data_IF_900953433703
#
_entry.id   IF_900953433703
#
_cell.length_a   1.000
_cell.length_b   1.000
_cell.length_c   1.000
_cell.angle_alpha   90.00
_cell.angle_beta   90.00
_cell.angle_gamma   90.00
#
_symmetry.space_group_name_H-M   'P 1'
#
loop_
_entity.id
_entity.type
_entity.pdbx_description
1 polymer ?
#
# COMPACT_ATOMS: atom_id res chain seq x y z
N UNK A 1 26.06 23.42 -9.65
CA UNK A 1 24.48 22.81 -9.42
C UNK A 1 24.19 23.15 -8.04
N UNK A 2 23.04 24.35 -7.73
CA UNK A 2 22.33 24.40 -7.00
C UNK A 2 21.67 23.68 -6.44
N UNK A 3 21.68 22.81 -4.97
CA UNK A 3 20.74 22.03 -5.05
C UNK A 3 19.42 22.53 -4.60
N UNK A 4 18.19 22.11 -5.76
CA UNK A 4 16.92 22.55 -5.44
C UNK A 4 15.84 22.82 -4.39
N UNK A 5 16.61 22.07 -3.56
CA UNK A 5 16.06 22.31 -1.98
C UNK A 5 16.63 24.17 -1.46
N UNK A 6 17.68 24.46 -2.35
CA UNK A 6 18.36 26.17 -1.69
C UNK A 6 17.76 26.91 -2.56
N UNK A 7 17.17 26.87 -3.84
CA UNK A 7 16.41 27.59 -4.43
C UNK A 7 14.74 28.01 -4.19
N UNK A 8 14.01 26.85 -3.33
CA UNK A 8 12.76 27.48 -2.72
C UNK A 8 13.24 28.85 -1.91
N UNK A 9 14.30 28.12 -0.72
CA UNK A 9 14.45 29.21 0.63
C UNK A 9 14.46 30.65 -0.36
N UNK A 10 14.89 30.88 -0.98
CA UNK A 10 15.10 32.19 -1.64
C UNK A 10 13.47 33.05 -1.79
N UNK A 11 12.82 32.18 -2.08
CA UNK A 11 11.62 32.64 -2.61
C UNK A 11 10.34 33.20 -1.63
N UNK A 12 10.95 32.94 -0.32
CA UNK A 12 9.97 33.99 0.89
C UNK A 12 9.63 35.43 1.23
N UNK A 13 8.77 35.65 0.25
CA UNK A 13 8.63 37.60 0.14
C UNK A 13 6.94 37.46 0.38
N UNK A 14 6.11 37.69 1.21
CA UNK A 14 5.03 38.25 1.62
C UNK A 14 3.95 37.60 0.73
N UNK A 15 3.39 36.64 1.64
CA UNK A 15 1.56 36.25 1.00
C UNK A 15 0.58 37.51 1.02
N UNK A 16 0.50 37.58 -0.25
CA UNK A 16 -0.60 38.49 -0.41
C UNK A 16 -1.83 37.54 0.10
N UNK A 17 -3.05 38.29 1.06
CA UNK A 17 -4.54 37.64 1.42
C UNK A 17 -5.55 37.81 0.06
N UNK A 18 -5.14 38.74 -0.71
CA UNK A 18 -5.79 38.73 -1.78
C UNK A 18 -5.94 37.79 -3.03
N UNK A 19 -4.61 36.85 -3.10
CA UNK A 19 -4.37 35.51 -4.17
C UNK A 19 -5.25 34.64 -3.27
N UNK A 20 -5.51 33.26 -4.24
CA UNK A 20 -6.14 31.95 -3.41
C UNK A 20 -5.28 31.06 -2.57
N UNK A 21 -4.70 30.49 -1.99
CA UNK A 21 -4.30 29.28 -1.57
C UNK A 21 -3.94 28.16 -2.43
N UNK A 22 -2.56 28.17 -3.20
CA UNK A 22 -2.72 26.77 -4.29
C UNK A 22 -2.04 25.90 -3.50
N UNK A 23 -2.31 24.92 -3.18
CA UNK A 23 -1.26 23.21 -2.55
C UNK A 23 -1.80 22.35 -4.06
N UNK A 24 -0.44 21.62 -3.80
CA UNK A 24 -0.35 20.71 -5.04
C UNK A 24 -0.24 19.21 -4.04
N UNK A 25 -0.84 17.87 -4.36
CA UNK A 25 -0.67 16.97 -3.82
C UNK A 25 -0.25 15.58 -4.47
N UNK A 26 0.70 15.17 -4.26
CA UNK A 26 1.28 14.39 -5.38
C UNK A 26 0.75 12.76 -4.36
N UNK A 27 0.27 12.16 -5.62
CA UNK A 27 -0.61 10.82 -4.99
C UNK A 27 -1.87 11.21 -4.50
N UNK A 28 -3.15 10.07 -5.46
CA UNK A 28 -4.41 9.97 -5.02
C UNK A 28 -4.77 8.57 -3.83
N UNK A 29 -4.00 8.41 -2.76
CA UNK A 29 -4.46 7.41 -2.12
C UNK A 29 -5.13 8.12 -0.98
N UNK A 30 -5.45 7.16 -0.05
CA UNK A 30 -6.27 7.80 1.31
C UNK A 30 -5.69 8.80 1.85
N UNK A 31 -3.94 8.92 1.85
CA UNK A 31 -3.47 10.12 2.83
C UNK A 31 -3.79 11.46 1.61
N UNK A 32 -3.64 11.40 0.38
CA UNK A 32 -3.80 12.60 -0.52
C UNK A 32 -5.45 13.56 -0.17
N UNK A 33 -6.54 12.13 -0.79
CA UNK A 33 -7.26 13.04 -0.02
C UNK A 33 -7.78 13.35 1.50
N UNK A 34 -7.72 12.30 2.37
CA UNK A 34 -7.31 13.23 3.79
C UNK A 34 -6.96 14.71 4.12
N UNK A 35 -5.58 14.19 3.16
CA UNK A 35 -5.03 15.75 3.40
C UNK A 35 -6.18 16.87 2.43
N UNK A 36 -6.83 16.94 1.07
CA UNK A 36 -7.40 17.69 0.92
C UNK A 36 -8.74 17.94 1.58
N UNK A 37 -9.47 16.93 2.33
CA UNK A 37 -10.00 17.27 3.06
C UNK A 37 -10.40 18.05 4.47
N UNK A 38 -8.95 17.81 4.97
CA UNK A 38 -8.34 18.71 6.13
C UNK A 38 -7.98 20.26 5.46
N UNK A 39 -7.54 20.25 4.26
CA UNK A 39 -7.64 21.61 3.70
C UNK A 39 -8.97 22.21 3.54
N UNK A 40 -9.57 21.65 2.50
CA UNK A 40 -10.94 22.46 2.39
C UNK A 40 -11.83 22.88 3.97
N UNK A 41 -11.75 21.97 5.07
CA UNK A 41 -12.26 21.97 6.55
C UNK A 41 -11.58 23.72 7.40
N UNK A 42 -10.32 23.27 6.79
CA UNK A 42 -9.55 24.22 7.87
C UNK A 42 -8.89 25.64 7.44
N UNK A 43 -8.68 25.36 6.28
CA UNK A 43 -7.98 26.41 5.40
C UNK A 43 -9.20 27.15 4.84
N UNK A 44 -10.68 27.00 5.14
CA UNK A 44 -11.46 27.83 4.39
C UNK A 44 -11.71 27.93 2.69
N UNK A 45 -12.69 29.17 2.13
CA UNK A 45 -13.16 29.01 1.09
C UNK A 45 -11.80 29.36 -0.01
N UNK A 46 -10.37 30.11 0.60
CA UNK A 46 -9.52 30.29 -0.25
C UNK A 46 -8.62 29.39 -0.61
N UNK A 47 -8.66 28.12 -0.47
CA UNK A 47 -7.76 27.21 -0.62
C UNK A 47 -8.46 26.17 -1.50
N UNK A 48 -7.35 25.99 -3.00
CA UNK A 48 -7.46 25.21 -3.91
C UNK A 48 -6.41 24.52 -3.85
N UNK A 49 -6.92 22.99 -4.48
CA UNK A 49 -6.13 21.97 -4.43
C UNK A 49 -6.26 21.09 -5.70
N UNK A 50 -4.83 21.09 -5.94
CA UNK A 50 -4.26 20.37 -7.40
C UNK A 50 -3.89 18.83 -7.03
N UNK A 51 -4.43 17.50 -7.37
CA UNK A 51 -3.89 16.76 -7.34
C UNK A 51 -3.28 16.04 -8.19
N UNK A 52 -1.78 15.32 -7.95
CA UNK A 52 -1.34 14.63 -9.39
C UNK A 52 -1.41 13.31 -9.46
N UNK A 53 -1.32 12.44 -10.13
CA UNK A 53 -1.40 10.76 -9.90
C UNK A 53 -0.77 10.74 -11.26
N UNK A 54 0.22 9.43 -10.70
CA UNK A 54 1.03 9.02 -11.79
C UNK A 54 -0.45 8.01 -12.16
N UNK A 55 -1.23 7.18 -12.36
CA UNK A 55 -1.84 6.15 -12.88
C UNK A 55 -3.33 7.09 -13.38
N UNK A 56 -3.56 6.96 -14.64
CA UNK A 56 -4.80 6.92 -14.88
C UNK A 56 -6.07 7.10 -14.22
N UNK A 57 -6.28 6.32 -12.99
CA UNK A 57 -7.38 6.32 -11.87
C UNK A 57 -6.53 6.18 -10.61
N UNK A 58 -7.52 6.94 -9.83
CA UNK A 58 -7.11 7.81 -8.86
C UNK A 58 -7.04 6.39 -7.42
N UNK A 59 -7.47 6.59 -6.31
CA UNK A 59 -7.75 6.08 -4.71
C UNK A 59 -6.48 4.87 -4.82
N UNK A 60 -5.49 5.23 -5.28
CA UNK A 60 -4.27 4.25 -4.68
C UNK A 60 -4.58 2.80 -4.76
N UNK A 61 -4.22 2.14 -3.08
CA UNK A 61 -4.22 1.02 -2.62
C UNK A 61 -5.76 0.55 -2.19
N UNK A 62 -6.67 1.76 -2.15
CA UNK A 62 -7.49 1.44 -2.28
C UNK A 62 -8.22 0.52 -3.30
N UNK A 63 -7.83 0.62 -4.62
CA UNK A 63 -8.41 0.30 -5.81
C UNK A 63 -7.21 -0.75 -6.36
N UNK A 64 -6.03 -0.65 -6.03
CA UNK A 64 -4.58 -1.68 -6.51
C UNK A 64 -4.25 -2.75 -5.50
N UNK A 65 -4.38 -2.27 -4.10
CA UNK A 65 -4.10 -3.08 -2.83
C UNK A 65 -5.46 -3.81 -2.08
N UNK A 66 -6.36 -2.93 -1.33
CA UNK A 66 -7.97 -4.01 -0.77
C UNK A 66 -8.10 -4.98 -2.15
N UNK A 67 -8.31 -6.08 -1.11
CA UNK A 67 -8.41 -7.31 -2.13
C UNK A 67 -9.52 -7.38 -2.93
N UNK A 68 -9.83 -8.10 -3.99
CA UNK A 68 -11.37 -7.93 -4.88
C UNK A 68 -12.42 -8.36 -3.89
N UNK A 69 -12.41 -9.56 -3.04
CA UNK A 69 -13.27 -10.05 -1.91
C UNK A 69 -13.18 -9.03 -0.65
N UNK A 70 -12.79 -7.51 -0.43
CA UNK A 70 -12.66 -6.93 0.60
C UNK A 70 -13.84 -5.43 0.03
N UNK A 71 -14.98 -5.66 -0.77
CA UNK A 71 -15.70 -4.69 -1.10
C UNK A 71 -16.35 -3.68 -0.39
N UNK A 72 -16.43 -4.10 0.78
CA UNK A 72 -16.76 -3.61 1.71
C UNK A 72 -16.18 -2.39 2.23
N UNK A 73 -14.35 -2.05 1.95
CA UNK A 73 -13.42 -1.37 2.62
C UNK A 73 -13.26 -0.16 1.05
N UNK A 74 -13.27 -0.84 0.28
CA UNK A 74 -13.57 -0.31 -1.00
C UNK A 74 -14.65 0.90 -0.74
N UNK A 75 -15.81 0.64 -0.32
CA UNK A 75 -16.56 1.83 0.23
C UNK A 75 -15.95 3.43 0.35
N UNK A 76 -14.66 3.19 0.96
CA UNK A 76 -14.44 4.52 1.37
C UNK A 76 -14.27 5.26 0.38
N UNK A 77 -13.99 5.16 -0.95
CA UNK A 77 -13.72 5.74 -2.31
C UNK A 77 -14.89 6.61 -2.35
N UNK A 78 -16.01 6.29 -1.65
CA UNK A 78 -17.55 7.78 -1.59
C UNK A 78 -16.99 8.96 -0.47
N UNK A 79 -16.25 8.51 0.13
CA UNK A 79 -15.87 9.75 0.53
C UNK A 79 -14.49 10.85 0.17
N UNK A 80 -13.96 10.12 -0.56
CA UNK A 80 -12.81 10.44 -1.55
C UNK A 80 -13.45 11.31 -2.67
N UNK A 81 -14.45 10.36 -3.58
CA UNK A 81 -15.50 11.06 -4.53
C UNK A 81 -16.03 12.39 -3.91
N UNK A 82 -16.72 12.26 -2.91
CA UNK A 82 -17.32 13.70 -2.19
C UNK A 82 -16.18 14.74 -1.64
N UNK A 83 -14.64 14.57 -1.50
CA UNK A 83 -13.75 15.28 -1.65
C UNK A 83 -13.51 16.06 -2.58
N UNK A 84 -13.24 14.74 -3.75
CA UNK A 84 -13.09 15.52 -5.27
C UNK A 84 -13.86 16.32 -5.68
N UNK A 85 -15.49 16.22 -5.60
CA UNK A 85 -16.56 17.24 -5.86
C UNK A 85 -16.90 18.27 -5.31
N UNK A 86 -15.45 18.74 -4.50
CA UNK A 86 -15.33 20.31 -4.15
C UNK A 86 -15.15 20.90 -5.74
N UNK A 87 -15.72 22.26 -6.05
CA UNK A 87 -14.93 22.86 -7.00
C UNK A 87 -13.70 23.58 -6.68
N UNK A 88 -13.00 23.46 -5.86
CA UNK A 88 -11.64 24.26 -5.31
C UNK A 88 -10.36 23.10 -5.33
N UNK A 89 -11.23 21.74 -6.06
CA UNK A 89 -10.37 20.38 -6.67
C UNK A 89 -10.02 20.53 -7.79
N UNK A 90 -9.19 20.17 -8.27
CA UNK A 90 -8.45 19.13 -9.73
C UNK A 90 -7.51 18.33 -9.42
N UNK A 91 -8.03 17.21 -10.23
CA UNK A 91 -6.97 16.08 -10.66
C UNK A 91 -6.37 15.77 -11.94
N UNK A 92 -4.98 15.48 -12.00
CA UNK A 92 -4.01 15.36 -12.98
C UNK A 92 -3.48 14.14 -12.87
N UNK A 93 -4.51 12.89 -13.52
CA UNK A 93 -4.24 11.83 -13.82
C UNK A 93 -3.24 11.15 -14.51
N UNK A 94 -3.47 10.09 -14.59
CA UNK A 94 -1.63 9.67 -15.88
C UNK A 94 -0.53 10.67 -15.50
N UNK A 95 -0.24 11.77 -15.04
CA UNK A 95 0.96 12.53 -14.78
C UNK A 95 1.82 12.12 -13.30
N UNK A 96 2.64 11.11 -14.24
CA UNK A 96 4.19 11.14 -12.74
C UNK A 96 4.81 12.42 -12.40
N UNK A 97 5.23 12.54 -10.92
CA UNK A 97 6.18 13.50 -10.53
C UNK A 97 7.77 12.72 -10.41
N UNK A 98 8.79 13.86 -11.57
CA UNK A 98 9.83 13.24 -11.56
C UNK A 98 10.01 12.97 -13.21
N UNK A 99 9.27 12.77 -14.01
CA UNK A 99 8.88 12.93 -15.54
C UNK A 99 8.25 13.94 -15.67
N UNK A 100 6.90 14.16 -15.59
CA UNK A 100 5.95 15.11 -16.62
C UNK A 100 6.17 16.43 -15.49
N UNK A 101 5.83 16.00 -14.52
CA UNK A 101 6.37 17.09 -13.46
C UNK A 101 7.45 17.23 -12.63
N UNK A 102 8.48 18.25 -12.03
CA UNK A 102 9.34 18.10 -10.98
C UNK A 102 8.96 18.90 -10.32
N UNK A 103 10.14 19.03 -8.90
CA UNK A 103 10.10 20.35 -7.72
C UNK A 103 9.88 21.45 -8.36
N UNK A 104 10.70 21.67 -9.06
CA UNK A 104 10.94 23.35 -9.25
C UNK A 104 9.49 23.53 -10.41
N UNK A 105 8.83 23.01 -11.15
CA UNK A 105 7.61 23.42 -11.67
C UNK A 105 6.76 23.50 -10.69
N UNK A 106 6.22 22.37 -9.60
CA UNK A 106 5.37 22.34 -8.60
C UNK A 106 5.51 23.79 -7.88
N UNK A 107 7.07 24.33 -7.44
CA UNK A 107 6.80 24.94 -6.83
C UNK A 107 7.16 26.47 -7.48
N UNK A 108 6.76 26.68 -8.93
CA UNK A 108 6.93 27.41 -9.87
C UNK A 108 5.54 28.08 -9.41
N UNK A 109 4.27 26.95 -9.04
CA UNK A 109 2.94 27.46 -9.15
C UNK A 109 2.27 26.92 -7.94
N UNK A 110 2.86 26.36 -6.94
CA UNK A 110 2.05 26.75 -5.83
C UNK A 110 2.67 26.89 -4.37
N UNK A 111 1.87 27.03 -3.26
CA UNK A 111 2.57 27.68 -2.30
C UNK A 111 3.29 26.81 -1.45
N UNK A 112 2.48 25.36 -1.15
CA UNK A 112 2.63 24.14 -0.59
C UNK A 112 2.44 22.94 -1.54
N UNK A 113 3.36 22.00 -1.24
CA UNK A 113 3.75 20.76 -2.19
C UNK A 113 3.55 19.93 -1.04
N UNK A 114 2.35 18.55 -0.78
CA UNK A 114 2.28 17.95 0.01
C UNK A 114 2.31 15.97 -0.62
N UNK A 115 3.24 15.48 -0.40
CA UNK A 115 3.84 14.17 -1.02
C UNK A 115 3.25 13.14 -0.04
N UNK A 116 1.96 12.16 -1.05
CA UNK A 116 0.97 11.55 -0.40
C UNK A 116 1.15 10.05 -1.48
N UNK A 117 2.58 9.85 -1.96
CA UNK A 117 3.24 8.67 -2.67
C UNK A 117 2.80 7.73 -2.36
N UNK A 118 2.67 7.51 -0.58
CA UNK A 118 2.44 5.94 -0.20
C UNK A 118 3.95 5.07 -0.02
N UNK A 119 4.11 3.85 -0.16
CA UNK A 119 5.19 3.13 0.01
C UNK A 119 4.68 2.11 -1.42
N UNK A 120 5.68 2.26 -2.63
CA UNK A 120 5.74 1.71 -4.12
C UNK A 120 6.26 0.54 -4.01
N UNK A 121 7.22 -0.23 -3.08
CA UNK A 121 7.85 -1.49 -3.32
C UNK A 121 8.15 -2.08 -1.93
N UNK A 122 8.51 -3.05 -2.03
CA UNK A 122 8.58 -4.28 -0.85
C UNK A 122 9.76 -4.22 -0.09
N UNK A 123 10.39 -4.93 1.02
CA UNK A 123 11.28 -5.19 1.90
C UNK A 123 12.03 -6.37 1.23
N UNK A 124 12.98 -6.39 0.98
CA UNK A 124 13.87 -7.63 0.51
C UNK A 124 13.96 -8.43 2.41
N UNK A 125 13.94 -10.01 1.90
CA UNK A 125 14.18 -10.83 3.00
C UNK A 125 15.79 -10.89 3.50
N UNK A 126 16.26 -10.55 2.62
CA UNK A 126 17.97 -10.84 3.12
C UNK A 126 18.36 -11.89 2.72
N UNK A 127 17.69 -13.44 1.72
CA UNK A 127 18.62 -14.40 2.44
C UNK A 127 19.15 -14.69 1.09
N UNK A 128 19.76 -16.09 1.28
CA UNK A 128 20.34 -16.82 0.02
C UNK A 128 19.06 -17.28 -0.96
N UNK A 129 19.14 -17.01 -2.08
CA UNK A 129 18.54 -17.85 -3.34
C UNK A 129 16.97 -16.39 -2.95
N UNK A 130 16.54 -15.80 -2.48
CA UNK A 130 15.56 -14.82 -2.82
C UNK A 130 15.55 -14.16 -3.91
N UNK A 131 16.64 -14.27 -4.68
CA UNK A 131 16.12 -13.68 -6.71
C UNK A 131 16.15 -15.21 -7.54
N UNK A 132 15.71 -16.15 -7.00
CA UNK A 132 15.33 -17.14 -7.28
C UNK A 132 14.06 -16.84 -8.54
N UNK A 133 13.57 -17.97 -9.54
CA UNK A 133 12.69 -17.60 -10.13
C UNK A 133 11.48 -18.18 -9.38
N UNK A 134 10.55 -17.79 -9.44
CA UNK A 134 9.19 -17.85 -8.46
C UNK A 134 9.27 -17.18 -7.01
N UNK A 135 10.19 -16.13 -6.45
CA UNK A 135 10.32 -15.90 -5.37
C UNK A 135 10.15 -14.60 -5.69
N UNK A 136 8.61 -14.48 -5.45
CA UNK A 136 8.06 -12.66 -5.75
C UNK A 136 8.01 -11.29 -4.49
N UNK A 137 7.51 -11.04 -4.81
CA UNK A 137 7.07 -9.85 -3.99
C UNK A 137 5.62 -9.78 -3.67
N UNK A 138 4.89 -10.04 -2.87
CA UNK A 138 3.63 -10.23 -2.47
C UNK A 138 2.55 -9.18 -3.27
N UNK A 139 3.44 -7.86 -3.19
CA UNK A 139 2.57 -6.22 -3.29
C UNK A 139 2.40 -6.16 -5.12
N UNK A 140 3.44 -6.96 -5.77
CA UNK A 140 2.72 -7.61 -7.62
C UNK A 140 2.31 -8.29 -7.56
N UNK A 141 1.82 -9.29 -6.56
CA UNK A 141 0.94 -10.38 -6.98
C UNK A 141 -0.81 -9.42 -6.60
N UNK A 142 -0.63 -8.67 -5.36
CA UNK A 142 -1.65 -8.14 -5.35
C UNK A 142 -1.98 -7.27 -6.24
N UNK A 143 -1.32 -5.94 -6.88
CA UNK A 143 -1.31 -5.11 -7.77
C UNK A 143 -1.55 -6.20 -8.99
N UNK A 144 -1.49 -6.88 -9.20
CA UNK A 144 -1.32 -7.92 -10.86
C UNK A 144 -2.60 -8.52 -10.39
N UNK A 145 -3.30 -9.23 -9.04
CA UNK A 145 -4.71 -9.34 -9.16
C UNK A 145 -5.80 -8.30 -9.22
N UNK A 146 -5.20 -6.95 -8.38
CA UNK A 146 -5.77 -6.10 -8.70
C UNK A 146 -5.88 -5.30 -9.93
N UNK A 147 -5.78 -5.61 -11.01
CA UNK A 147 -5.41 -4.77 -12.24
C UNK A 147 -4.71 -3.47 -12.66
N UNK A 148 -3.54 -3.37 -11.72
CA UNK A 148 -2.79 -2.62 -11.88
C UNK A 148 -1.68 -2.46 -13.04
N UNK A 149 -2.31 -0.98 -13.56
CA UNK A 149 -1.63 -1.31 -15.26
C UNK A 149 0.09 -2.15 -15.01
N UNK A 150 0.99 -1.25 -14.51
CA UNK A 150 2.51 -1.91 -14.48
C UNK A 150 2.77 -3.45 -13.96
N UNK A 151 1.70 -3.69 -13.40
CA UNK A 151 1.84 -5.71 -12.90
C UNK A 151 0.85 -6.29 -13.96
N UNK A 152 0.08 -6.02 -15.16
CA UNK A 152 -0.89 -6.66 -16.08
C UNK A 152 -0.09 -7.75 -16.75
N UNK A 153 1.39 -7.61 -17.16
CA UNK A 153 1.65 -8.95 -17.54
C UNK A 153 2.57 -9.33 -16.78
N UNK A 154 2.48 -9.25 -16.07
CA UNK A 154 3.17 -10.04 -14.59
C UNK A 154 2.43 -11.77 -14.66
N UNK A 155 3.72 -12.73 -14.68
CA UNK A 155 3.20 -13.92 -14.75
C UNK A 155 3.95 -14.69 -13.49
N UNK A 156 2.65 -15.57 -12.99
CA UNK A 156 3.14 -16.38 -11.39
C UNK A 156 2.52 -17.94 -12.03
N UNK A 157 3.46 -18.26 -11.78
CA UNK A 157 3.62 -20.03 -11.84
C UNK A 157 2.69 -20.38 -10.95
N UNK A 158 1.16 -20.83 -11.28
CA UNK A 158 0.02 -21.25 -10.41
C UNK A 158 -0.07 -22.95 -10.77
N UNK A 159 0.56 -23.99 -11.59
CA UNK A 159 0.79 -24.98 -12.04
C UNK A 159 2.00 -25.57 -10.85
N UNK A 160 2.27 -24.86 -9.99
CA UNK A 160 2.81 -25.73 -8.81
C UNK A 160 1.83 -26.37 -7.53
N UNK A 161 2.20 -26.64 -6.56
CA UNK A 161 1.21 -27.29 -5.98
C UNK A 161 1.84 -26.89 -4.46
N UNK A 162 2.34 -26.04 -4.05
CA UNK A 162 3.26 -25.78 -3.08
C UNK A 162 3.52 -24.38 -2.69
N UNK A 163 3.35 -23.34 -1.98
CA UNK A 163 3.48 -21.84 -1.89
C UNK A 163 3.45 -21.85 -0.47
N UNK A 164 4.75 -20.53 -0.42
CA UNK A 164 4.85 -20.40 0.86
C UNK A 164 3.97 -18.54 0.80
N UNK A 165 4.09 -17.87 1.84
CA UNK A 165 3.63 -16.39 1.75
C UNK A 165 4.99 -16.02 3.19
N UNK A 166 5.39 -15.20 3.28
CA UNK A 166 6.29 -14.94 4.40
C UNK A 166 5.60 -13.38 4.41
N UNK A 167 5.18 -13.71 5.65
CA UNK A 167 4.55 -12.87 7.08
C UNK A 167 3.30 -13.02 7.61
N UNK A 168 2.78 -12.53 8.45
CA UNK A 168 1.34 -12.42 9.22
C UNK A 168 0.97 -11.50 9.59
N UNK A 169 0.84 -10.20 8.45
CA UNK A 169 0.10 -9.00 8.05
C UNK A 169 -1.12 -9.07 7.02
N UNK A 170 -1.93 -8.22 7.26
CA UNK A 170 -3.32 -8.27 6.51
C UNK A 170 -2.79 -8.51 4.78
N UNK A 171 -1.94 -8.46 4.50
CA UNK A 171 -1.37 -8.38 2.87
C UNK A 171 -1.20 -10.12 2.87
N UNK A 172 -0.10 -10.53 3.90
CA UNK A 172 0.39 -12.39 3.19
C UNK A 172 -1.24 -12.62 3.52
N UNK A 173 -2.65 -12.55 4.21
CA UNK A 173 -3.33 -12.96 4.59
C UNK A 173 -4.28 -12.62 3.33
N UNK A 174 -4.11 -11.91 2.69
CA UNK A 174 -4.91 -11.50 1.25
C UNK A 174 -4.39 -12.48 0.40
N UNK A 175 -3.33 -12.57 0.16
CA UNK A 175 -2.42 -13.35 -0.82
C UNK A 175 -2.86 -14.62 -0.56
N UNK A 176 -2.71 -15.10 0.64
CA UNK A 176 -3.19 -16.70 0.91
C UNK A 176 -4.49 -17.03 0.68
N UNK A 177 -5.54 -15.70 0.84
CA UNK A 177 -6.61 -15.88 0.71
C UNK A 177 -7.12 -16.41 -0.87
N UNK A 178 -7.01 -15.22 -1.67
CA UNK A 178 -6.96 -15.35 -2.78
C UNK A 178 -6.46 -16.62 -3.82
N UNK A 179 -5.44 -16.98 -3.36
CA UNK A 179 -4.66 -18.56 -3.82
C UNK A 179 -6.28 -19.83 -2.96
N UNK A 180 -6.80 -19.37 -1.82
CA UNK A 180 -7.42 -20.16 -1.19
C UNK A 180 -8.71 -20.54 -1.85
N UNK A 181 -9.40 -18.82 -2.08
CA UNK A 181 -10.66 -19.46 -2.60
C UNK A 181 -11.12 -20.49 -3.64
N UNK A 182 -12.67 -20.37 -3.93
CA UNK A 182 -12.93 -21.10 -5.27
C UNK A 182 -12.55 -19.92 -6.54
N UNK A 183 -12.90 -20.28 -7.93
CA UNK A 183 -12.96 -19.64 -9.21
C UNK A 183 -14.16 -18.48 -8.87
N UNK A 184 -15.80 -19.71 -8.68
CA UNK A 184 -16.66 -19.14 -8.22
C UNK A 184 -17.19 -17.92 -7.38
N UNK A 185 -16.57 -17.95 -6.27
CA UNK A 185 -16.21 -16.80 -5.23
C UNK A 185 -15.86 -15.81 -5.57
N UNK A 186 -14.57 -15.92 -6.18
CA UNK A 186 -13.87 -14.70 -7.20
C UNK A 186 -14.05 -14.41 -8.57
N UNK A 187 -15.07 -14.83 -9.17
CA UNK A 187 -15.73 -14.14 -10.64
C UNK A 187 -17.25 -13.50 -10.18
N UNK A 188 -17.24 -13.39 -8.79
CA UNK A 188 -18.29 -12.64 -7.95
C UNK A 188 -17.50 -10.60 -7.75
N UNK A 189 -16.12 -10.53 -8.06
CA UNK A 189 -15.60 -9.62 -7.19
C UNK A 189 -14.85 -8.51 -8.37
N UNK A 190 -14.10 -7.90 -8.40
CA UNK A 190 -13.35 -6.69 -9.34
C UNK A 190 -12.04 -7.45 -9.59
N UNK A 191 -11.41 -8.60 -9.51
CA UNK A 191 -10.49 -9.00 -9.46
C UNK A 191 -9.96 -8.81 -11.59
N UNK A 192 -8.92 -8.57 -11.53
CA UNK A 192 -8.75 -8.67 -13.17
C UNK A 192 -8.94 -9.95 -13.94
N UNK A 193 -9.55 -9.90 -14.92
CA UNK A 193 -9.92 -10.99 -15.60
C UNK A 193 -8.78 -12.16 -15.82
N UNK A 194 -7.51 -11.68 -16.63
CA UNK A 194 -6.51 -12.04 -16.56
C UNK A 194 -6.36 -12.98 -15.18
N UNK A 195 -6.13 -12.69 -14.30
CA UNK A 195 -5.63 -13.18 -12.83
C UNK A 195 -6.82 -13.85 -12.65
N UNK A 196 -8.05 -14.02 -12.54
CA UNK A 196 -8.69 -14.60 -12.54
C UNK A 196 -8.58 -15.90 -13.56
N UNK A 197 -8.52 -15.94 -14.49
CA UNK A 197 -8.53 -16.57 -15.80
C UNK A 197 -7.22 -17.93 -14.85
N UNK A 198 -6.05 -17.12 -14.43
CA UNK A 198 -4.45 -17.86 -14.15
C UNK A 198 -5.51 -18.65 -13.05
N UNK A 199 -6.34 -18.35 -11.97
CA UNK A 199 -6.65 -18.96 -11.05
C UNK A 199 -7.28 -19.80 -10.89
N UNK A 200 -8.45 -19.75 -12.03
CA UNK A 200 -8.65 -21.14 -12.19
C UNK A 200 -7.93 -22.21 -12.97
N UNK A 201 -6.80 -21.91 -13.07
CA UNK A 201 -5.86 -23.36 -14.16
C UNK A 201 -4.98 -23.73 -12.83
N UNK A 202 -5.38 -23.15 -11.91
CA UNK A 202 -4.31 -23.28 -10.79
C UNK A 202 -4.21 -24.28 -9.66
N UNK A 203 -2.93 -25.16 -9.61
CA UNK A 203 -2.77 -26.39 -9.06
C UNK A 203 -2.66 -26.44 -7.52
N UNK A 204 -2.51 -25.33 -6.98
CA UNK A 204 -2.12 -25.04 -5.77
C UNK A 204 -2.92 -25.81 -4.74
N UNK A 205 -2.19 -26.66 -4.25
CA UNK A 205 -3.14 -27.21 -2.93
C UNK A 205 -2.39 -26.72 -1.80
N UNK A 206 -1.75 -26.73 -1.40
CA UNK A 206 -0.52 -26.62 0.00
C UNK A 206 -0.64 -24.72 0.42
N UNK A 207 -0.86 -24.09 0.87
CA UNK A 207 -0.11 -22.98 1.44
C UNK A 207 0.37 -22.39 2.45
N UNK A 208 1.67 -21.73 2.79
CA UNK A 208 2.03 -22.26 3.93
C UNK A 208 2.06 -20.63 4.30
N UNK A 209 1.55 -20.31 5.63
CA UNK A 209 2.02 -18.70 5.98
C UNK A 209 2.90 -18.81 7.17
N UNK A 210 4.15 -17.85 6.86
CA UNK A 210 5.31 -18.02 7.99
C UNK A 210 5.30 -16.87 8.75
N UNK A 211 5.29 -16.85 9.88
CA UNK A 211 4.99 -15.52 10.73
C UNK A 211 6.60 -16.30 11.97
N UNK A 212 7.67 -15.11 11.57
CA UNK A 212 8.98 -15.12 12.79
C UNK A 212 8.71 -14.67 13.70
N UNK A 213 7.14 -14.52 14.44
CA UNK A 213 7.23 -14.13 16.29
C UNK A 213 6.31 -15.04 16.30
N UNK A 214 5.29 -15.03 17.54
CA UNK A 214 4.24 -15.32 17.72
C UNK A 214 3.16 -15.09 17.68
N UNK A 215 2.21 -15.91 17.90
CA UNK A 215 0.48 -15.50 17.66
C UNK A 215 0.38 -14.03 17.92
N UNK A 216 0.38 -13.47 19.35
CA UNK A 216 0.29 -12.25 19.82
C UNK A 216 1.05 -11.30 19.44
N UNK A 217 2.20 -11.51 18.23
CA UNK A 217 2.84 -10.65 17.28
C UNK A 217 2.30 -10.12 16.12
N UNK A 218 1.51 -10.73 15.59
CA UNK A 218 0.96 -11.00 14.75
C UNK A 218 0.32 -9.75 14.05
N UNK A 219 0.42 -9.18 12.79
CA UNK A 219 0.08 -7.76 12.71
C UNK A 219 -1.18 -7.93 12.17
N UNK A 220 -1.94 -8.85 10.98
CA UNK A 220 -3.09 -9.35 10.80
C UNK A 220 -4.45 -8.99 12.01
N UNK A 221 -5.27 -8.32 11.38
CA UNK A 221 -6.57 -7.92 11.99
C UNK A 221 -7.71 -9.05 12.18
N UNK A 222 -8.53 -9.27 13.55
CA UNK A 222 -9.32 -9.92 14.02
C UNK A 222 -9.94 -10.13 12.73
N UNK A 223 -10.87 -9.99 12.07
CA UNK A 223 -11.96 -10.10 10.73
C UNK A 223 -11.10 -10.62 9.70
N UNK A 224 -10.26 -10.56 9.46
CA UNK A 224 -8.95 -11.49 8.33
C UNK A 224 -8.52 -12.67 8.26
N UNK A 225 -8.53 -12.80 10.19
CA UNK A 225 -7.90 -14.15 10.47
C UNK A 225 -9.28 -15.25 10.23
N UNK A 226 -10.03 -14.67 10.78
CA UNK A 226 -11.49 -15.60 10.64
C UNK A 226 -11.85 -15.91 9.48
N UNK A 227 -11.39 -14.80 8.60
CA UNK A 227 -11.90 -15.49 6.84
C UNK A 227 -11.39 -16.30 6.71
N UNK A 228 -10.18 -16.69 7.38
CA UNK A 228 -9.24 -18.15 6.50
C UNK A 228 -10.00 -19.37 7.35
N UNK A 229 -10.83 -19.35 8.65
CA UNK A 229 -11.40 -20.32 8.98
C UNK A 229 -12.34 -20.35 8.26
N UNK A 230 -13.28 -19.43 7.39
CA UNK A 230 -14.30 -19.83 6.78
C UNK A 230 -14.30 -20.28 5.45
N UNK A 231 -13.00 -20.55 5.15
CA UNK A 231 -12.98 -20.26 3.30
C UNK A 231 -13.41 -21.72 2.95
N UNK A 232 -14.18 -21.49 1.99
CA UNK A 232 -14.74 -22.35 1.27
C UNK A 232 -14.09 -23.72 0.40
N UNK A 233 -13.04 -23.25 -0.02
CA UNK A 233 -11.95 -24.16 -1.01
C UNK A 233 -10.84 -24.45 -0.28
N UNK A 234 -10.69 -24.43 1.09
CA UNK A 234 -9.43 -24.13 1.88
C UNK A 234 -9.71 -24.89 3.34
N UNK A 235 -9.07 -26.08 3.93
CA UNK A 235 -8.44 -25.91 5.38
C UNK A 235 -7.60 -25.11 6.08
N UNK A 236 -8.37 -24.76 6.91
CA UNK A 236 -6.89 -23.55 7.61
C UNK A 236 -6.74 -24.80 8.87
N UNK A 237 -4.94 -24.50 9.05
CA UNK A 237 -4.70 -25.08 10.01
C UNK A 237 -3.26 -24.12 10.72
N UNK A 238 -3.44 -24.93 12.34
CA UNK A 238 -2.20 -23.99 12.80
C UNK A 238 -1.84 -25.52 13.93
N UNK A 239 -0.53 -25.81 13.26
CA UNK A 239 -0.14 -26.87 14.69
C UNK A 239 -0.26 -26.17 15.90
N UNK A 240 -0.66 -27.02 16.93
CA UNK A 240 -0.82 -26.50 18.47
C UNK A 240 0.34 -25.86 18.93
N UNK A 241 1.62 -26.73 18.88
CA UNK A 241 2.50 -25.84 19.17
C UNK A 241 3.13 -24.47 19.01
N UNK A 242 2.39 -23.93 17.61
CA UNK A 242 2.78 -22.79 17.18
C UNK A 242 1.69 -21.89 17.36
N UNK A 243 0.63 -22.34 18.14
CA UNK A 243 -0.25 -21.26 18.79
C UNK A 243 -0.20 -21.24 20.69
N UNK A 244 0.99 -22.55 20.95
CA UNK A 244 1.58 -22.35 22.48
C UNK A 244 1.70 -20.85 22.58
N UNK A 245 1.90 -20.41 23.37
CA UNK A 245 2.49 -18.64 23.47
C UNK A 245 3.58 -18.81 24.90
N UNK A 246 4.72 -18.33 24.23
CA UNK A 246 6.28 -18.53 25.07
C UNK A 246 5.96 -17.45 26.04
N UNK A 247 6.54 -17.82 27.26
CA UNK A 247 6.36 -17.20 28.31
C UNK A 247 6.57 -15.96 28.37
N UNK A 248 7.25 -14.85 27.25
CA UNK A 248 7.27 -13.63 27.10
C UNK A 248 6.30 -13.17 26.76
N UNK A 249 5.28 -13.61 25.83
CA UNK A 249 4.27 -13.34 25.27
C UNK A 249 3.24 -13.95 26.62
N UNK A 250 3.04 -15.00 26.98
CA UNK A 250 2.33 -15.35 27.80
C UNK A 250 1.67 -14.18 29.16
N UNK A 251 3.27 -14.06 29.62
CA UNK A 251 3.11 -12.55 30.82
C UNK A 251 2.51 -11.16 29.85
N UNK A 252 3.09 -10.94 28.70
CA UNK A 252 2.42 -9.75 28.37
C UNK A 252 1.08 -10.03 28.21
N UNK A 253 0.37 -10.93 27.66
CA UNK A 253 -0.90 -11.07 27.45
C UNK A 253 -1.49 -10.82 28.71
N UNK A 254 -1.45 -11.67 29.68
CA UNK A 254 -1.89 -11.36 31.21
C UNK A 254 -1.76 -10.09 32.04
N UNK A 255 -1.23 -9.35 31.43
CA UNK A 255 -1.39 -8.05 31.85
C UNK A 255 -1.82 -7.43 30.43
N UNK A 256 -2.32 -7.45 29.32
CA UNK A 256 -2.91 -6.57 28.38
C UNK A 256 -4.41 -6.33 28.54
N UNK A 257 -4.66 -5.38 28.59
CA UNK A 257 -6.01 -4.89 28.25
C UNK A 257 -6.39 -4.85 26.78
N UNK A 258 -5.86 -4.87 25.96
CA UNK A 258 -6.09 -4.95 24.56
C UNK A 258 -7.06 -6.14 24.08
N UNK A 259 -8.14 -5.91 24.21
CA UNK A 259 -9.33 -6.59 23.87
C UNK A 259 -9.08 -7.12 22.26
N UNK A 260 -8.77 -6.47 21.85
CA UNK A 260 -8.46 -6.75 20.27
C UNK A 260 -7.23 -7.79 19.83
N UNK A 261 -6.42 -7.95 20.52
CA UNK A 261 -4.89 -8.55 21.02
C UNK A 261 -5.99 -9.87 21.59
N UNK A 262 -6.21 -9.97 22.85
CA UNK A 262 -7.02 -10.88 23.75
C UNK A 262 -7.71 -11.82 22.84
N UNK A 263 -9.09 -11.22 22.11
CA UNK A 263 -9.89 -11.89 21.26
C UNK A 263 -9.09 -12.67 19.97
N UNK A 264 -7.72 -11.87 19.39
CA UNK A 264 -7.05 -12.14 18.13
C UNK A 264 -5.96 -13.58 18.82
N UNK A 265 -5.65 -14.15 19.72
CA UNK A 265 -4.93 -15.04 20.40
C UNK A 265 -6.40 -15.99 20.73
N UNK A 266 -7.44 -16.05 21.24
CA UNK A 266 -8.38 -16.25 21.48
C UNK A 266 -8.90 -17.30 19.54
N UNK A 267 -8.87 -16.70 18.75
CA UNK A 267 -9.51 -17.03 17.24
C UNK A 267 -8.57 -17.84 17.02
N UNK A 268 -7.06 -17.31 17.10
CA UNK A 268 -5.95 -18.31 16.59
C UNK A 268 -6.02 -19.67 17.48
N UNK A 269 -6.07 -19.97 18.93
CA UNK A 269 -6.53 -20.84 19.64
C UNK A 269 -7.43 -21.99 19.04
N UNK A 270 -8.19 -21.26 18.69
CA UNK A 270 -9.72 -22.36 18.87
C UNK A 270 -9.20 -22.63 17.22
N UNK A 271 -8.90 -22.16 16.08
CA UNK A 271 -8.98 -22.44 14.95
C UNK A 271 -8.04 -24.09 14.73
N UNK A 272 -6.51 -23.63 16.05
CA UNK A 272 -5.86 -24.73 16.07
C UNK A 272 -6.31 -25.94 16.68
N UNK A 273 -7.58 -25.98 16.75
CA UNK A 273 -8.94 -27.22 18.02
C UNK A 273 -9.33 -27.90 16.75
N UNK A 274 -9.83 -26.95 15.94
CA UNK A 274 -10.56 -27.93 14.42
C UNK A 274 -9.45 -28.49 13.58
N UNK A 275 -10.51 -29.79 13.85
CA UNK A 275 -10.43 -31.04 12.68
C UNK A 275 -10.24 -30.44 11.18
N UNK A 276 -9.67 -30.81 10.02
CA UNK A 276 -9.44 -30.52 8.93
C UNK A 276 -11.11 -31.16 7.96
N UNK A 277 -11.80 -30.11 7.56
CA UNK A 277 -12.71 -30.90 7.08
C UNK A 277 -12.52 -31.62 5.48
N UNK A 278 -11.53 -31.98 5.04
CA UNK A 278 -11.17 -32.81 4.08
C UNK A 278 -10.90 -31.86 2.71
N UNK A 279 -10.91 -30.65 2.64
CA UNK A 279 -11.30 -29.49 1.68
C UNK A 279 -10.02 -29.39 0.79
N UNK A 280 -10.48 -29.48 -0.85
CA UNK A 280 -9.00 -29.30 -1.73
C UNK A 280 -8.02 -28.71 -1.61
N UNK A 281 -7.20 -27.74 -0.75
CA UNK A 281 -6.71 -27.28 -0.26
C UNK A 281 -6.42 -27.52 0.77
N UNK A 282 -5.09 -27.19 1.49
CA UNK A 282 -4.50 -26.82 3.01
C UNK A 282 -3.54 -25.27 2.89
N UNK A 283 -4.37 -24.67 3.46
CA UNK A 283 -3.42 -23.42 4.26
C UNK A 283 -3.04 -23.53 5.65
N UNK A 284 -1.60 -23.90 5.72
CA UNK A 284 -0.90 -23.66 7.18
C UNK A 284 -0.57 -22.45 8.12
N UNK A 285 -1.17 -21.74 8.77
CA UNK A 285 0.15 -20.64 9.03
C UNK A 285 1.19 -21.11 10.48
N UNK A 286 2.15 -21.19 9.89
CA UNK A 286 3.04 -21.11 11.23
C UNK A 286 3.65 -19.98 12.02
N UNK A 287 3.87 -20.29 13.30
CA UNK A 287 5.15 -19.00 14.11
C UNK A 287 5.90 -19.58 14.20
N UNK A 288 6.68 -18.49 14.65
CA UNK A 288 8.16 -18.88 15.43
C UNK A 288 9.22 -19.36 14.35
N UNK A 289 9.00 -19.11 13.09
CA UNK A 289 9.81 -19.58 11.90
C UNK A 289 10.36 -18.42 11.22
N UNK A 290 11.41 -18.46 10.54
CA UNK A 290 11.98 -17.70 9.62
C UNK A 290 12.28 -18.42 8.48
N UNK A 291 12.10 -18.59 7.37
CA UNK A 291 13.33 -18.30 6.33
C UNK A 291 14.49 -18.04 6.42
N UNK A 292 15.55 -18.93 6.06
CA UNK A 292 16.83 -18.57 5.99
C UNK A 292 17.34 -18.90 4.85
N UNK A 293 16.92 -19.61 3.87
CA UNK A 293 17.68 -19.68 2.34
C UNK A 293 16.49 -20.54 1.84
N UNK A 294 16.42 -19.97 0.39
CA UNK A 294 15.17 -20.66 -1.13
C UNK A 294 16.29 -21.56 -1.78
N UNK A 295 15.71 -22.91 -1.24
CA UNK A 295 16.68 -23.63 -2.78
C UNK A 295 16.62 -23.76 -3.77
N UNK A 296 17.09 -23.30 -4.80
CA UNK A 296 17.28 -23.92 -6.15
C UNK A 296 16.86 -25.21 -6.97
N UNK A 297 16.25 -25.64 -7.89
CA UNK A 297 15.95 -26.10 -9.19
C UNK A 297 17.18 -26.19 -9.70
N UNK A 298 17.65 -27.26 -10.60
CA UNK A 298 18.83 -27.16 -12.07
C UNK A 298 18.37 -25.90 -12.94
N UNK A 299 16.89 -25.32 -12.89
CA UNK A 299 16.45 -24.85 -14.01
C UNK A 299 16.71 -22.79 -13.11
N UNK A 300 17.35 -22.77 -11.67
CA UNK A 300 17.15 -21.50 -10.81
C UNK A 300 15.70 -21.20 -10.39
N UNK A 301 14.58 -22.12 -10.28
CA UNK A 301 13.50 -21.85 -9.64
C UNK A 301 13.29 -22.27 -8.42
N UNK A 302 12.49 -21.20 -7.87
CA UNK A 302 12.28 -22.25 -6.69
C UNK A 302 11.58 -23.70 -6.26
N UNK A 303 12.51 -24.41 -5.33
CA UNK A 303 12.32 -25.99 -5.81
C UNK A 303 12.23 -26.65 -3.86
N UNK A 304 12.54 -25.86 -2.73
CA UNK A 304 12.64 -25.19 -1.04
C UNK A 304 12.61 -24.32 -0.63
N UNK A 305 12.39 -24.44 0.75
CA UNK A 305 12.68 -23.17 1.61
C UNK A 305 12.95 -23.91 3.05
N UNK A 306 14.14 -23.68 3.26
CA UNK A 306 14.81 -23.70 5.01
C UNK A 306 14.18 -22.78 5.79
N UNK A 307 13.74 -23.34 6.66
CA UNK A 307 13.11 -22.48 7.80
C UNK A 307 13.85 -22.88 8.99
N UNK A 308 13.93 -21.97 9.94
CA UNK A 308 15.03 -21.95 11.29
C UNK A 308 13.59 -21.41 12.53
N UNK A 309 13.38 -22.56 13.44
CA UNK A 309 12.47 -22.39 14.36
C UNK A 309 13.72 -20.99 15.28
N UNK A 310 12.44 -19.92 15.83
CA UNK A 310 12.34 -18.84 16.84
C UNK A 310 12.45 -18.94 18.34
N UNK A 311 12.90 -18.64 18.99
CA UNK A 311 12.25 -17.89 20.46
C UNK A 311 12.37 -16.79 20.43
N UNK A 312 11.42 -15.74 21.50
CA UNK A 312 11.13 -14.54 21.66
C UNK A 312 12.53 -14.24 22.51
N UNK A 313 13.11 -12.94 22.65
CA UNK A 313 13.73 -12.31 23.70
C UNK A 313 13.29 -10.80 23.42
N UNK A 314 13.38 -10.29 24.85
CA UNK A 314 13.24 -8.47 24.96
C UNK A 314 14.14 -8.14 24.31
N UNK A 315 13.94 -7.17 23.54
CA UNK A 315 15.40 -5.88 23.11
C UNK A 315 15.42 -4.90 24.21
N UNK A 316 16.55 -4.54 24.29
CA UNK A 316 16.68 -3.11 25.30
C UNK A 316 15.60 -2.11 24.78
N UNK A 317 14.96 -1.81 23.87
CA UNK A 317 14.04 -1.08 23.38
C UNK A 317 12.81 -1.84 24.49
N UNK A 318 13.12 -2.74 24.95
CA UNK A 318 11.42 -3.51 25.26
C UNK A 318 11.07 -4.39 24.82
N UNK A 319 11.29 -4.11 23.30
CA UNK A 319 10.02 -5.27 21.95
C UNK A 319 10.54 -6.49 22.35
N UNK A 320 9.61 -7.30 22.04
CA UNK A 320 9.76 -8.56 21.66
C UNK A 320 10.36 -8.94 20.42
N UNK A 321 11.48 -9.20 19.58
CA UNK A 321 12.09 -9.76 19.13
C UNK A 321 12.45 -11.66 18.80
N UNK A 322 12.44 -11.76 17.30
CA UNK A 322 12.66 -13.31 17.34
C UNK A 322 14.46 -13.42 17.27
N UNK A 323 14.59 -14.15 17.77
CA UNK A 323 16.00 -14.78 17.50
C UNK A 323 16.19 -16.57 17.00
N UNK A 324 16.76 -16.90 16.31
CA UNK A 324 17.00 -17.77 15.26
C UNK A 324 17.29 -18.84 16.31
N UNK A 325 16.77 -19.94 16.87
CA UNK A 325 17.33 -21.50 17.35
C UNK A 325 18.66 -22.24 16.20
N UNK A 326 18.97 -23.21 16.58
CA UNK A 326 19.88 -24.48 16.35
C UNK A 326 18.66 -24.99 15.31
N UNK A 327 17.03 -25.44 15.44
CA UNK A 327 16.32 -26.22 14.78
C UNK A 327 15.71 -26.16 13.44
N UNK A 328 16.41 -26.40 12.16
CA UNK A 328 15.42 -26.10 10.81
C UNK A 328 15.18 -27.09 10.43
N UNK A 329 13.99 -26.92 9.60
CA UNK A 329 12.93 -27.87 9.20
C UNK A 329 12.64 -26.85 7.24
N UNK A 330 13.09 -28.13 6.21
CA UNK A 330 13.11 -27.92 5.01
C UNK A 330 11.39 -28.16 4.51
N UNK A 331 11.15 -27.07 4.13
CA UNK A 331 9.78 -27.24 3.57
C UNK A 331 9.64 -27.18 1.94
N UNK A 332 9.65 -28.18 1.29
CA UNK A 332 9.01 -28.59 0.08
C UNK A 332 7.93 -27.73 -0.66
N UNK A 333 8.65 -26.44 -1.27
CA UNK A 333 7.42 -25.57 -1.53
C UNK A 333 8.16 -25.08 -3.34
N UNK A 334 7.45 -24.56 -3.90
CA UNK A 334 7.72 -23.85 -5.20
C UNK A 334 7.54 -22.54 -5.64
N UNK A 335 6.98 -22.11 -4.91
CA UNK A 335 6.76 -20.61 -5.17
C UNK A 335 6.71 -19.78 -3.81
N UNK A 336 7.14 -18.75 -3.75
CA UNK A 336 7.42 -17.80 -2.41
C UNK A 336 6.60 -16.52 -3.00
N UNK A 337 5.45 -15.85 -1.99
CA UNK A 337 5.46 -14.75 -2.03
C UNK A 337 6.26 -13.86 -0.47
N UNK A 338 6.75 -12.82 -0.47
CA UNK A 338 7.33 -12.43 0.15
C UNK A 338 6.59 -11.20 0.87
N UNK A 339 6.35 -11.23 1.98
CA UNK A 339 5.15 -10.21 2.57
C UNK A 339 5.54 -9.19 3.97
N UNK A 340 6.61 -9.16 3.53
CA UNK A 340 7.69 -8.63 4.60
C UNK A 340 7.80 -7.26 4.81
N UNK A 341 6.68 -5.88 4.26
CA UNK A 341 6.38 -5.11 4.55
C UNK A 341 6.82 -4.06 3.10
N UNK A 342 6.06 -2.87 3.04
CA UNK A 342 6.22 -2.00 2.21
C UNK A 342 7.97 -1.33 2.13
N UNK A 343 8.12 -0.52 1.38
CA UNK A 343 9.08 0.93 1.38
C UNK A 343 8.79 1.59 0.70
N UNK A 344 9.11 3.35 0.75
CA UNK A 344 8.99 3.98 0.13
C UNK A 344 10.00 4.31 -0.90
N UNK A 345 9.77 4.83 -2.04
CA UNK A 345 10.97 5.17 -3.02
C UNK A 345 11.51 6.67 -3.01
N UNK A 346 12.79 7.04 -3.05
CA UNK A 346 13.18 8.11 -3.54
C UNK A 346 12.08 9.18 -4.28
N UNK A 347 12.05 10.33 -3.67
CA UNK A 347 11.29 11.21 -5.19
C UNK A 347 12.95 12.26 -5.44
N UNK A 348 12.58 12.73 -6.76
CA UNK A 348 13.09 13.35 -7.07
C UNK A 348 13.21 14.80 -6.28
N UNK A 349 14.28 15.32 -5.92
CA UNK A 349 14.28 16.78 -5.44
C UNK A 349 13.84 16.99 -4.12
N UNK A 350 13.81 15.65 -3.69
CA UNK A 350 12.71 15.94 -2.08
C UNK A 350 14.32 14.52 -1.46
N UNK A 351 14.61 14.76 -0.01
CA UNK A 351 14.98 14.59 0.94
C UNK A 351 14.88 12.81 1.23
N UNK A 352 15.37 11.68 1.50
CA UNK A 352 15.00 10.82 1.91
C UNK A 352 16.10 9.57 2.87
N UNK A 353 15.41 9.36 3.74
CA UNK A 353 15.44 8.05 4.49
C UNK A 353 15.48 6.43 4.08
N UNK A 354 16.88 6.57 3.50
CA UNK A 354 16.90 5.15 2.52
C UNK A 354 16.97 3.65 3.79
N UNK A 355 17.19 4.04 4.89
CA UNK A 355 16.63 2.53 5.84
C UNK A 355 15.14 2.65 6.42
N UNK A 356 14.85 3.82 6.85
CA UNK A 356 13.13 3.76 7.12
C UNK A 356 12.23 3.70 5.92
N UNK A 357 12.86 4.12 4.61
CA UNK A 357 11.63 3.98 3.53
C UNK A 357 10.90 5.14 3.53
N UNK A 358 11.35 6.30 4.22
CA UNK A 358 10.66 7.75 4.33
C UNK A 358 11.33 8.87 4.22
N UNK A 359 10.23 9.86 3.89
CA UNK A 359 11.24 11.55 4.05
C UNK A 359 11.04 11.70 5.09
N UNK A 360 12.17 12.39 5.31
CA UNK A 360 12.69 12.37 6.72
C UNK A 360 11.66 14.21 6.56
N UNK A 361 11.06 13.97 8.27
CA UNK A 361 9.81 14.98 8.74
C UNK A 361 9.55 15.05 9.48
N UNK A 362 9.32 16.37 10.55
CA UNK A 362 8.69 16.74 11.37
C UNK A 362 7.21 16.95 11.52
N UNK A 363 6.34 16.13 12.05
CA UNK A 363 4.85 16.47 12.18
C UNK A 363 4.06 16.52 10.75
N UNK A 364 5.07 16.06 9.70
CA UNK A 364 4.56 16.20 8.16
C UNK A 364 5.55 17.71 7.20
N UNK A 365 6.20 18.18 8.16
CA UNK A 365 6.93 19.12 7.49
C UNK A 365 8.22 18.08 6.92
N UNK A 366 8.35 18.48 5.89
CA UNK A 366 10.27 17.76 5.36
C UNK A 366 10.81 18.68 5.96
N UNK A 367 11.72 17.74 6.17
CA UNK A 367 13.27 17.91 7.09
C UNK A 367 14.02 18.06 6.16
N UNK A 368 15.34 18.96 5.97
CA UNK A 368 16.74 18.96 5.02
C UNK A 368 17.49 18.29 6.15
N UNK A 369 18.16 16.71 5.60
CA UNK A 369 18.82 16.18 6.87
C UNK A 369 20.50 16.75 6.83
N UNK A 370 21.03 18.14 5.86
CA UNK A 370 21.90 18.98 6.25
C UNK A 370 22.23 19.68 7.06
N UNK A 371 20.58 20.49 7.57
CA UNK A 371 20.38 21.55 8.43
C UNK A 371 20.07 20.99 9.49
N UNK A 372 19.03 20.09 9.13
CA UNK A 372 18.08 19.42 10.64
C UNK A 372 16.84 20.26 10.47
N UNK A 373 16.61 21.13 9.59
CA UNK A 373 15.78 22.79 9.24
C UNK A 373 14.28 22.45 8.57
N UNK A 374 13.25 22.07 8.79
CA UNK A 374 11.90 22.27 7.67
C UNK A 374 12.44 22.94 6.53
N UNK A 375 12.29 22.34 5.66
CA UNK A 375 11.99 22.38 4.06
C UNK A 375 10.98 23.95 3.55
N UNK A 376 10.45 24.77 3.66
CA UNK A 376 9.57 25.85 3.29
C UNK A 376 8.87 25.20 2.06
N UNK A 377 7.54 25.31 2.36
CA UNK A 377 6.20 24.56 1.58
C UNK A 377 6.36 23.35 1.49
N UNK A 378 7.46 22.50 1.71
CA UNK A 378 7.05 21.11 1.43
C UNK A 378 6.69 20.10 2.85
N UNK A 379 5.73 19.16 2.56
CA UNK A 379 5.03 18.72 3.42
C UNK A 379 5.06 16.93 3.20
N UNK A 380 4.51 16.18 3.99
CA UNK A 380 4.19 14.54 3.69
C UNK A 380 3.23 14.37 4.37
N UNK A 381 2.73 13.59 4.05
CA UNK A 381 1.37 12.40 4.33
C UNK A 381 1.13 11.21 3.85
N UNK A 382 0.79 10.62 5.06
CA UNK A 382 0.61 8.76 4.99
C UNK A 382 1.77 8.02 5.32
N UNK A 383 1.72 6.87 4.23
CA UNK A 383 3.20 5.92 4.22
C UNK A 383 4.50 6.31 4.34
N UNK A 384 4.67 7.34 3.23
CA UNK A 384 5.71 7.92 3.11
C UNK A 384 6.25 8.96 3.81
N UNK A 385 5.40 9.80 4.62
CA UNK A 385 6.04 10.01 6.04
C UNK A 385 5.76 9.48 7.70
N UNK A 386 4.83 8.42 7.67
CA UNK A 386 5.27 7.48 8.55
C UNK A 386 5.62 6.11 8.58
N UNK A 387 5.89 5.73 7.38
CA UNK A 387 6.20 4.07 6.79
C UNK A 387 4.93 3.38 6.81
N UNK A 388 5.10 2.53 6.07
CA UNK A 388 3.82 1.46 5.54
C UNK A 388 3.37 0.75 6.62
N UNK A 389 2.61 1.29 7.67
CA UNK A 389 1.61 0.35 8.91
C UNK A 389 0.63 1.56 8.83
N UNK A 390 -0.57 0.42 9.50
CA UNK A 390 -2.00 0.79 9.48
C UNK A 390 -2.72 0.72 8.76
N UNK A 391 -3.87 0.95 8.93
CA UNK A 391 -5.09 1.07 7.60
C UNK A 391 -5.57 2.18 7.12
N UNK A 392 -6.54 2.22 6.50
CA UNK A 392 -7.04 3.34 5.57
C UNK A 392 -7.14 4.05 6.60
N UNK A 393 -8.05 4.08 7.69
CA UNK A 393 -8.59 4.78 8.42
C UNK A 393 -7.31 5.88 9.60
N UNK A 394 -6.12 4.93 9.50
CA UNK A 394 -5.20 5.80 10.24
C UNK A 394 -4.40 6.86 9.52
N UNK A 395 -4.43 6.95 7.85
CA UNK A 395 -4.00 8.06 7.60
C UNK A 395 -4.76 9.10 7.53
N UNK A 396 -6.26 9.35 8.09
CA UNK A 396 -7.16 11.13 8.11
C UNK A 396 -6.45 11.63 9.07
N UNK A 397 -5.98 10.94 10.72
CA UNK A 397 -5.62 11.74 11.71
C UNK A 397 -4.06 12.54 11.72
N UNK A 398 -3.30 11.42 10.52
CA UNK A 398 -1.85 12.20 9.92
C UNK A 398 -1.98 13.14 9.06
N UNK A 399 -2.91 12.64 8.00
CA UNK A 399 -3.32 14.07 7.29
C UNK A 399 -3.29 15.60 8.04
N UNK A 400 -4.36 15.38 8.86
CA UNK A 400 -4.75 16.30 9.45
C UNK A 400 -3.87 17.29 10.47
N UNK A 401 -2.49 16.35 10.78
CA UNK A 401 -1.43 16.96 11.85
C UNK A 401 -0.54 17.71 10.36
N UNK A 402 -0.40 16.90 9.62
CA UNK A 402 0.17 17.50 8.18
C UNK A 402 -0.61 18.98 8.06
N UNK A 403 -1.42 18.98 7.65
CA UNK A 403 -2.21 20.41 7.30
C UNK A 403 -2.37 21.20 8.04
N UNK A 404 -2.68 21.03 9.93
CA UNK A 404 -2.35 22.22 10.79
C UNK A 404 -0.58 22.15 10.33
N UNK A 405 0.26 21.72 10.61
CA UNK A 405 1.40 22.48 10.73
C UNK A 405 1.46 23.29 9.05
N UNK A 406 1.08 22.80 7.97
CA UNK A 406 1.15 23.50 6.73
C UNK A 406 0.18 25.18 6.59
N UNK A 407 -1.10 24.83 7.55
CA UNK A 407 -1.37 26.20 7.72
C UNK A 407 -0.97 27.25 8.82
N UNK A 408 -0.52 26.36 9.50
CA UNK A 408 0.53 27.24 10.72
C UNK A 408 1.79 28.56 10.24
N UNK A 409 2.34 27.71 8.81
CA UNK A 409 3.30 28.03 7.95
C UNK A 409 2.91 29.02 7.50
N UNK A 410 1.73 28.96 6.53
CA UNK A 410 0.99 30.09 5.81
C UNK A 410 0.66 30.93 6.65
N UNK A 411 -0.26 31.05 7.90
CA UNK A 411 -0.28 32.22 8.56
C UNK A 411 1.05 33.09 8.97
N UNK A 412 2.02 32.18 9.41
CA UNK A 412 3.12 33.09 9.77
C UNK A 412 4.24 33.46 8.17
N UNK A 413 3.51 32.90 7.05
CA UNK A 413 4.02 33.55 5.83
C UNK A 413 5.35 32.89 5.61
N UNK A 414 6.00 32.29 6.15
CA UNK A 414 6.96 30.78 6.26
C UNK A 414 6.50 29.62 4.56
N UNK A 415 5.70 30.16 4.10
CA UNK A 415 5.49 29.39 2.82
C UNK A 415 5.83 30.30 1.66
N UNK A 416 6.66 29.41 0.30
CA UNK A 416 7.53 29.93 -0.51
C UNK A 416 5.97 31.05 -1.80
N UNK A 417 6.19 32.20 -2.17
CA UNK A 417 5.36 32.61 -3.23
C UNK A 417 5.56 31.91 -4.40
N UNK A 418 4.58 31.54 -4.91
CA UNK A 418 5.04 31.30 -6.48
C UNK A 418 5.08 32.08 -7.26
N UNK A 419 5.43 31.94 -8.50
CA UNK A 419 5.87 33.06 -9.57
C UNK A 419 4.37 32.90 -10.54
N UNK A 420 4.05 32.01 -10.89
CA UNK A 420 2.81 31.97 -11.13
C UNK A 420 1.69 31.18 -11.10
N UNK A 421 1.23 31.67 -10.50
CA UNK A 421 0.14 30.99 -9.51
C UNK A 421 -1.38 30.28 -10.29
N UNK A 422 -1.43 30.78 -11.72
CA UNK A 422 -2.41 30.70 -12.31
C UNK A 422 -2.84 29.02 -12.68
N UNK A 423 -4.15 29.08 -12.10
CA UNK A 423 -5.03 28.15 -12.69
C UNK A 423 -4.50 27.05 -14.00
N UNK A 424 -4.38 27.84 -14.95
CA UNK A 424 -3.83 27.52 -16.20
C UNK A 424 -2.92 27.51 -16.91
N UNK A 425 -2.02 28.17 -16.09
CA UNK A 425 -0.73 27.91 -15.99
C UNK A 425 -0.08 26.20 -16.04
N UNK A 426 -0.32 26.39 -15.14
CA UNK A 426 -0.05 24.75 -14.58
C UNK A 426 -0.83 23.46 -15.30
N UNK A 427 -1.59 23.95 -15.81
CA UNK A 427 -2.65 22.91 -16.60
C UNK A 427 -2.29 23.00 -18.28
N UNK A 428 -1.75 23.69 -18.89
CA UNK A 428 -1.09 24.23 -19.67
C UNK A 428 0.48 23.38 -20.07
N UNK A 429 1.11 23.39 -18.85
CA UNK A 429 2.62 22.45 -18.59
C UNK A 429 2.28 21.21 -18.42
N UNK A 430 1.26 20.75 -17.56
CA UNK A 430 0.74 19.27 -17.71
C UNK A 430 0.36 18.54 -18.98
N UNK A 431 -0.61 19.59 -19.60
CA UNK A 431 -1.11 19.00 -21.35
C UNK A 431 -0.24 18.89 -22.13
N UNK A 432 0.89 19.97 -22.65
CA UNK A 432 2.29 20.06 -23.22
C UNK A 432 3.01 18.61 -22.71
N UNK A 433 3.20 18.14 -21.27
CA UNK A 433 4.10 17.09 -21.06
C UNK A 433 3.35 16.05 -20.80
N UNK A 434 2.28 15.80 -20.98
CA UNK A 434 1.82 14.58 -20.73
C UNK A 434 0.07 14.69 -21.28
N UNK A 435 0.00 14.74 -23.06
CA UNK A 435 -1.36 15.07 -23.84
C UNK A 435 -2.46 13.86 -23.09
N UNK A 436 -1.59 12.60 -22.67
CA UNK A 436 -3.13 11.97 -22.18
C UNK A 436 -3.42 12.25 -20.82
N UNK A 437 -3.45 13.32 -20.05
CA UNK A 437 -3.76 13.30 -18.89
C UNK A 437 -5.56 13.08 -18.45
N UNK A 438 -5.54 12.31 -17.38
CA UNK A 438 -6.71 12.37 -16.89
C UNK A 438 -7.09 13.18 -16.15
N UNK A 439 -7.98 14.08 -16.33
CA UNK A 439 -8.71 14.48 -15.30
C UNK A 439 -10.09 14.05 -14.36
N UNK A 440 -10.44 14.78 -13.80
CA UNK A 440 -11.62 14.41 -12.48
C UNK A 440 -13.04 13.79 -13.48
N UNK A 441 -13.40 14.57 -14.61
CA UNK A 441 -14.44 14.26 -15.33
C UNK A 441 -14.28 12.84 -16.55
N UNK A 442 -12.90 12.74 -16.94
CA UNK A 442 -12.36 11.76 -17.61
C UNK A 442 -12.62 10.68 -16.49
N UNK A 443 -12.17 10.59 -15.22
CA UNK A 443 -12.21 9.56 -14.49
C UNK A 443 -13.71 9.03 -14.18
N UNK A 444 -14.41 10.28 -13.75
CA UNK A 444 -15.74 9.86 -13.77
C UNK A 444 -16.39 8.78 -14.87
N UNK A 445 -16.16 9.30 -16.07
CA UNK A 445 -16.55 8.52 -17.00
C UNK A 445 -16.21 7.18 -17.25
N UNK A 446 -14.17 6.94 -16.74
CA UNK A 446 -14.20 5.74 -16.91
C UNK A 446 -14.60 4.89 -15.39
N UNK A 447 -14.70 5.05 -14.55
CA UNK A 447 -15.43 4.84 -13.36
C UNK A 447 -16.76 3.79 -13.72
N UNK A 448 -17.48 5.01 -14.66
CA UNK A 448 -19.19 4.61 -15.24
C UNK A 448 -19.12 3.61 -15.88
N UNK A 449 -17.92 3.59 -16.70
CA UNK A 449 -17.73 2.26 -18.05
C UNK A 449 -17.45 1.08 -16.82
N UNK A 450 -16.64 1.22 -16.07
CA UNK A 450 -16.21 0.11 -15.45
C UNK A 450 -17.21 -0.55 -14.71
N UNK A 451 -17.79 0.28 -13.92
CA UNK A 451 -18.98 0.02 -13.23
C UNK A 451 -20.55 -0.79 -14.07
N UNK A 452 -20.47 -0.17 -15.66
CA UNK A 452 -21.34 -0.54 -16.09
C UNK A 452 -20.95 -1.94 -16.75
N UNK A 453 -19.92 -2.32 -17.51
CA UNK A 453 -19.07 -3.59 -17.96
C UNK A 453 -19.43 -4.35 -16.92
N UNK A 454 -19.09 -4.23 -15.54
CA UNK A 454 -18.97 -4.99 -14.28
C UNK A 454 -20.53 -5.72 -14.45
N UNK A 455 -21.73 -4.96 -13.65
CA UNK A 455 -22.98 -4.96 -13.83
C UNK A 455 -23.38 -6.14 -14.85
N UNK A 456 -23.23 -5.98 -16.19
CA UNK A 456 -23.53 -7.05 -17.05
C UNK A 456 -23.12 -8.53 -16.84
N UNK A 457 -22.22 -8.41 -15.95
CA UNK A 457 -21.78 -9.97 -15.62
C UNK A 457 -21.76 -10.44 -13.84
N UNK A 458 -22.68 -9.37 -12.92
CA UNK A 458 -22.88 -9.59 -12.18
C UNK A 458 -21.26 -8.88 -11.18
N UNK A 459 -20.49 -8.16 -11.52
CA UNK A 459 -19.71 -7.80 -10.80
C UNK A 459 -19.95 -6.40 -10.19
N UNK A 460 -19.18 -5.70 -9.11
CA UNK A 460 -18.83 -4.51 -8.74
C UNK A 460 -18.49 -3.56 -9.84
N UNK A 461 -17.29 -4.07 -10.61
CA UNK A 461 -17.02 -3.26 -11.60
C UNK A 461 -16.21 -4.19 -12.69
N UNK A 462 -15.97 -4.07 -13.52
CA UNK A 462 -14.97 -4.27 -14.67
C UNK A 462 -13.58 -3.86 -15.07
N UNK A 463 -12.37 -3.51 -14.77
CA UNK A 463 -11.20 -2.67 -14.82
C UNK A 463 -10.71 -2.44 -15.88
N UNK A 464 -10.60 -1.16 -16.22
CA UNK A 464 -9.05 -1.08 -17.03
C UNK A 464 -8.17 -0.92 -16.70
N UNK A 465 -7.09 -1.85 -17.28
CA UNK A 465 -6.07 -2.56 -16.89
C UNK A 465 -4.66 -2.37 -17.87
N UNK A 466 -5.07 -1.44 -18.97
CA UNK A 466 -3.46 -0.40 -19.40
C UNK A 466 -4.22 0.51 -19.53
N UNK A 467 -2.70 1.43 -20.22
CA UNK A 467 -3.34 2.92 -20.76
C UNK A 467 -4.34 2.61 -22.47
N UNK A 468 -3.81 1.90 -22.79
CA UNK A 468 -4.60 1.62 -24.40
C UNK A 468 -6.09 1.46 -24.12
N UNK A 469 -6.47 0.87 -22.94
CA UNK A 469 -8.00 0.66 -22.68
C UNK A 469 -8.57 1.89 -22.41
N UNK A 470 -7.73 2.61 -21.56
CA UNK A 470 -8.08 3.83 -20.70
C UNK A 470 -8.14 4.61 -22.00
N UNK A 471 -7.50 4.92 -23.07
CA UNK A 471 -7.17 5.71 -23.91
C UNK A 471 -8.79 5.73 -25.08
N UNK A 472 -8.71 4.27 -25.64
CA UNK A 472 -9.54 3.97 -26.12
C UNK A 472 -10.89 4.24 -25.50
N UNK A 473 -11.56 4.21 -24.01
CA UNK A 473 -12.60 3.90 -23.60
C UNK A 473 -12.47 5.83 -23.23
N UNK A 474 -11.76 6.57 -23.00
CA UNK A 474 -12.17 7.82 -23.42
C UNK A 474 -12.55 8.30 -24.69
N UNK A 475 -11.96 7.59 -26.00
CA UNK A 475 -11.83 7.87 -27.43
C UNK A 475 -10.99 8.76 -27.84
N UNK A 476 -9.72 8.78 -27.09
CA UNK A 476 -8.58 9.47 -27.72
C UNK A 476 -7.78 8.14 -28.32
N UNK A 477 -7.47 8.34 -30.08
CA UNK A 477 -6.57 7.95 -30.76
C UNK A 477 -5.18 7.72 -30.55
#
# INVERSE_FOLDING_TARGET
MMHATEWIRERVMQVSRARPLRVAIVGSGPAGFYTAEHLFKRGGDHVHVDMFERLPTPFGLVRFGVAPDHQKIKKATKSFERIAANPRFRLFGNVEYGEHVRLEDLASHYHAICFATGAQTDRSMNIPGEDLARSHPATDFVAWYNGHPAFRDREFDLSVERVAVVGVGNVAVDVARILSRTPEELEQTDIADYALASLRESRVKEIYVLGRRGPAQAAFTNPEIKELGELAGADFVIPFEDVTLDPLSAAEMAKSEDRALLKKVEILQDAAWRSPAGKPRRLTLRFLVSPVELMGDTAGQVAGMRIVRNELYRSDDGTLRPRATGLTEDLAVELVFRSVGYRGVPLPGVPFDDRRGVVPNQEGRVIDPATGEPVPGLYVSGWIKRGATGVIGTNKPDAGETVERMLDDVERGAVPNPGDPDPAAIEALVRDRQPACVSLDDWTRLDEIEVRRGAKLGRPRLKFTSAAEVARALGRS
#
